data_IF_208206358740
#
_entry.id   IF_208206358740
#
_cell.length_a   1.000
_cell.length_b   1.000
_cell.length_c   1.000
_cell.angle_alpha   90.00
_cell.angle_beta   90.00
_cell.angle_gamma   90.00
#
_symmetry.space_group_name_H-M   'P 1'
#
loop_
_entity.id
_entity.type
_entity.pdbx_description
1 polymer ?
#
# COMPACT_ATOMS: atom_id res chain seq x y z
N UNK A 1 -0.24 11.77 -5.75
CA UNK A 1 0.11 11.57 -4.19
C UNK A 1 1.02 12.95 -4.01
N UNK A 2 1.73 13.37 -4.59
CA UNK A 2 3.07 14.50 -4.42
C UNK A 2 2.82 15.76 -4.13
N UNK A 3 1.53 16.33 -4.35
CA UNK A 3 1.15 17.27 -4.33
C UNK A 3 0.37 17.23 -2.66
N UNK A 4 0.20 16.18 -2.05
CA UNK A 4 -0.70 15.91 -0.80
C UNK A 4 0.10 16.06 0.33
N UNK A 5 0.97 14.94 0.14
CA UNK A 5 2.15 14.45 1.15
C UNK A 5 3.99 14.99 0.90
N UNK A 6 3.87 15.60 -0.22
CA UNK A 6 4.92 15.93 -0.42
C UNK A 6 6.20 15.08 -0.83
N UNK A 7 7.61 15.83 -1.28
CA UNK A 7 8.76 14.39 -1.48
C UNK A 7 9.94 15.69 -0.41
N UNK A 8 11.08 14.32 -0.15
CA UNK A 8 10.60 12.83 -0.34
C UNK A 8 9.55 12.25 0.26
N UNK A 9 9.26 11.14 0.72
CA UNK A 9 8.20 10.02 1.01
C UNK A 9 8.79 8.97 1.57
N UNK A 10 8.32 8.81 3.04
CA UNK A 10 8.93 7.61 3.67
C UNK A 10 7.53 6.68 4.00
N UNK A 11 7.87 5.76 3.76
CA UNK A 11 7.07 4.84 4.05
C UNK A 11 7.57 3.74 5.45
N UNK A 12 6.38 3.67 5.93
CA UNK A 12 7.54 2.52 7.51
C UNK A 12 5.60 1.50 7.74
N UNK A 13 5.69 0.41 8.60
CA UNK A 13 5.21 -0.60 8.55
C UNK A 13 3.69 0.21 10.04
N UNK A 14 4.20 0.71 10.99
CA UNK A 14 3.46 0.80 12.02
C UNK A 14 3.48 2.17 12.89
N UNK A 15 2.73 2.82 12.83
CA UNK A 15 3.01 4.10 14.01
C UNK A 15 3.39 3.69 15.51
N UNK A 16 4.25 3.30 15.68
CA UNK A 16 4.98 2.83 17.13
C UNK A 16 6.30 3.49 17.24
N UNK A 17 6.28 4.24 18.33
CA UNK A 17 7.83 4.79 18.81
C UNK A 17 9.48 3.75 18.63
N UNK A 18 8.63 2.69 18.55
CA UNK A 18 9.93 1.51 18.44
C UNK A 18 10.32 1.71 17.12
N UNK A 19 11.55 1.66 17.33
CA UNK A 19 12.16 1.82 15.33
C UNK A 19 12.37 0.69 14.60
N UNK A 20 12.21 -0.75 15.38
CA UNK A 20 12.14 -1.92 14.61
C UNK A 20 10.83 -2.48 14.32
N UNK A 21 9.60 -1.74 15.05
CA UNK A 21 8.30 -2.14 14.69
C UNK A 21 8.04 -1.12 13.68
N UNK A 22 9.05 -0.28 13.02
CA UNK A 22 8.55 0.61 12.27
C UNK A 22 9.16 0.02 11.07
N UNK A 23 10.06 -0.69 10.91
CA UNK A 23 11.23 -1.55 9.95
C UNK A 23 10.31 -2.36 9.05
N UNK A 24 9.19 -3.10 10.13
CA UNK A 24 8.66 -4.42 9.07
C UNK A 24 7.58 -3.45 8.99
N UNK A 25 7.42 -3.85 7.32
CA UNK A 25 5.96 -3.87 7.04
C UNK A 25 4.98 -5.08 7.17
N UNK A 26 4.34 -5.06 8.11
CA UNK A 26 3.04 -6.93 7.50
C UNK A 26 2.39 -6.58 6.47
N UNK A 27 2.00 -8.05 6.42
CA UNK A 27 1.89 -8.35 5.00
C UNK A 27 1.20 -9.71 5.15
N UNK A 28 -0.01 -10.08 4.43
CA UNK A 28 -0.68 -11.32 4.52
C UNK A 28 -0.60 -12.13 2.63
N UNK A 29 0.20 -12.63 2.78
CA UNK A 29 0.16 -13.86 1.56
C UNK A 29 -1.07 -14.94 1.84
N UNK A 30 -1.89 -15.23 0.64
CA UNK A 30 -2.85 -16.39 0.37
C UNK A 30 -2.96 -16.86 -1.22
N UNK A 31 -3.21 -17.78 -1.18
CA UNK A 31 -3.97 -18.22 -2.56
C UNK A 31 -5.05 -18.51 -2.98
N UNK A 32 -5.88 -17.93 -3.93
CA UNK A 32 -7.30 -18.25 -4.19
C UNK A 32 -7.31 -19.71 -4.75
N UNK A 33 -8.90 -19.82 -4.94
CA UNK A 33 -9.36 -21.52 -5.62
C UNK A 33 -8.93 -21.67 -6.84
N UNK A 34 -8.30 -20.52 -7.55
CA UNK A 34 -7.46 -20.42 -9.02
C UNK A 34 -6.04 -20.85 -8.93
N UNK A 35 -5.53 -21.08 -7.63
CA UNK A 35 -3.80 -20.95 -7.50
C UNK A 35 -3.67 -19.78 -7.71
N UNK A 36 -4.07 -18.60 -7.71
CA UNK A 36 -3.23 -17.24 -7.99
C UNK A 36 -2.62 -16.96 -6.59
N UNK A 37 -1.60 -16.85 -6.72
CA UNK A 37 -0.64 -16.12 -5.30
C UNK A 37 -1.35 -14.37 -5.07
N UNK A 38 -1.93 -14.16 -4.11
CA UNK A 38 -2.59 -12.84 -3.55
C UNK A 38 -1.14 -12.35 -1.87
N UNK A 39 -0.98 -10.99 -2.31
CA UNK A 39 -0.24 -10.80 -1.09
C UNK A 39 -1.23 -8.91 -0.82
N UNK A 40 -1.60 -8.77 0.27
CA UNK A 40 -1.99 -7.42 0.71
C UNK A 40 -1.04 -6.96 1.91
N UNK A 41 -0.72 -6.06 1.64
CA UNK A 41 0.32 -5.30 2.35
C UNK A 41 -0.72 -3.46 2.44
N UNK A 42 -0.29 -3.93 3.74
CA UNK A 42 -1.06 -1.97 4.28
C UNK A 42 0.39 -1.28 5.28
N UNK A 43 0.73 -0.13 4.85
CA UNK A 43 1.59 0.63 5.42
C UNK A 43 1.85 2.24 5.22
N UNK A 44 2.28 2.95 6.39
CA UNK A 44 2.19 4.54 6.61
C UNK A 44 2.84 5.13 5.70
N UNK A 45 2.77 6.08 5.03
CA UNK A 45 3.68 7.07 4.54
C UNK A 45 3.35 8.36 5.29
N UNK A 46 4.76 9.11 5.37
CA UNK A 46 4.89 10.43 5.74
C UNK A 46 6.03 11.25 4.56
N UNK A 47 5.19 12.38 4.12
CA UNK A 47 6.43 13.52 3.77
C UNK A 47 6.27 14.89 4.37
N UNK A 48 6.70 15.67 4.14
CA UNK A 48 7.13 17.46 4.49
C UNK A 48 5.47 17.77 4.78
N UNK A 49 4.37 17.71 3.71
CA UNK A 49 3.33 18.35 3.59
C UNK A 49 1.92 17.48 4.01
N UNK A 50 2.34 16.28 4.72
CA UNK A 50 1.17 14.97 5.60
C UNK A 50 1.66 14.23 5.64
N UNK A 51 0.95 13.17 6.29
CA UNK A 51 0.67 12.21 6.09
C UNK A 51 -0.36 10.69 6.12
N UNK A 52 -0.03 9.85 5.88
CA UNK A 52 -1.41 8.97 5.41
C UNK A 52 -1.16 7.15 5.65
N UNK A 53 -1.73 6.56 5.10
CA UNK A 53 -1.91 4.78 5.02
C UNK A 53 -2.64 4.45 3.91
N UNK A 54 -1.11 3.63 3.41
CA UNK A 54 -1.33 2.77 1.61
C UNK A 54 -1.78 1.35 2.04
N UNK A 55 -2.96 1.01 1.38
CA UNK A 55 -3.48 -0.44 1.12
C UNK A 55 -3.33 -0.28 0.21
N UNK A 56 -2.95 -2.14 -0.24
CA UNK A 56 -2.50 -2.32 -1.40
C UNK A 56 -3.07 -3.95 -1.48
N UNK A 57 -3.53 -4.44 -2.48
CA UNK A 57 -3.60 -5.52 -2.89
C UNK A 57 -2.75 -6.31 -4.05
N UNK A 58 -2.02 -7.19 -4.52
CA UNK A 58 -1.23 -7.47 -5.59
C UNK A 58 -1.85 -9.24 -5.74
N UNK A 59 -1.92 -9.09 -7.11
CA UNK A 59 -2.31 -10.74 -7.33
C UNK A 59 -1.08 -11.16 -8.27
N UNK A 60 -0.10 -12.47 -8.46
CA UNK A 60 0.84 -12.87 -8.92
C UNK A 60 0.67 -13.54 -10.49
N UNK A 61 0.31 -12.16 -11.47
CA UNK A 61 -0.72 -13.12 -12.70
C UNK A 61 0.30 -14.70 -13.52
N UNK A 62 -0.48 -15.19 -13.74
CA UNK A 62 -0.12 -16.48 -13.81
C UNK A 62 0.70 -16.80 -15.53
N UNK A 63 0.56 -16.10 -16.41
CA UNK A 63 0.68 -15.74 -17.49
C UNK A 63 2.05 -15.19 -16.93
N UNK A 64 2.72 -13.46 -17.16
CA UNK A 64 3.72 -12.93 -17.14
C UNK A 64 4.32 -13.47 -15.78
N UNK A 65 3.66 -14.04 -14.80
CA UNK A 65 4.49 -14.30 -13.79
C UNK A 65 4.95 -13.08 -13.07
N UNK A 66 4.54 -12.05 -13.21
CA UNK A 66 4.88 -10.55 -13.07
C UNK A 66 3.57 -10.11 -11.80
N UNK A 67 3.78 -9.29 -9.96
CA UNK A 67 3.28 -8.55 -9.43
C UNK A 67 2.10 -7.45 -9.88
N UNK A 68 0.69 -7.81 -9.94
CA UNK A 68 -0.19 -6.67 -10.18
C UNK A 68 -0.79 -6.14 -9.60
N UNK A 69 -1.32 -5.14 -9.27
CA UNK A 69 -1.89 -4.20 -8.13
C UNK A 69 -3.25 -4.67 -8.52
N UNK A 70 -4.24 -4.81 -7.58
CA UNK A 70 -5.71 -5.41 -7.60
C UNK A 70 -6.44 -3.83 -7.53
N UNK A 71 -5.74 -3.50 -6.20
CA UNK A 71 -5.65 -1.79 -6.12
C UNK A 71 -4.32 -1.27 -5.46
N UNK A 72 -4.33 -0.06 -5.32
CA UNK A 72 -3.57 0.72 -4.53
C UNK A 72 -4.39 1.95 -4.01
N UNK A 73 -4.49 2.05 -3.19
CA UNK A 73 -5.05 3.23 -1.95
C UNK A 73 -4.42 3.70 -1.41
N UNK A 74 -4.34 5.27 -1.23
CA UNK A 74 -3.72 5.99 -0.44
C UNK A 74 -4.50 6.72 0.44
N UNK A 75 -5.27 6.54 1.96
CA UNK A 75 -4.89 7.37 2.15
C UNK A 75 -4.58 8.78 3.29
N UNK A 76 -4.86 9.74 2.73
CA UNK A 76 -4.27 10.70 3.76
C UNK A 76 -5.06 10.87 4.79
N UNK A 77 -4.33 11.44 5.75
CA UNK A 77 -5.09 11.87 6.93
C UNK A 77 -4.43 13.09 7.90
N UNK A 78 -3.84 13.16 6.63
CA UNK A 78 -3.38 14.83 7.45
C UNK A 78 -2.71 15.43 6.24
N UNK A 79 -2.86 16.51 6.14
CA UNK A 79 -3.67 17.76 6.85
C UNK A 79 -5.24 17.82 6.56
N UNK A 80 -5.64 17.16 5.79
CA UNK A 80 -7.35 17.04 5.16
C UNK A 80 -6.94 15.52 4.67
N UNK A 81 -8.50 14.84 5.47
CA UNK A 81 -8.43 13.47 5.22
C UNK A 81 -8.92 13.68 3.80
N UNK A 82 -8.42 12.63 2.73
CA UNK A 82 -9.08 11.97 1.40
C UNK A 82 -8.56 10.85 1.03
N UNK A 83 -9.30 10.18 0.08
CA UNK A 83 -8.46 9.08 -0.26
C UNK A 83 -8.94 9.13 -1.52
N UNK A 84 -7.27 8.77 -2.37
CA UNK A 84 -6.52 8.13 -3.71
C UNK A 84 -6.61 7.00 -3.95
N UNK A 85 -7.48 6.47 -4.98
CA UNK A 85 -7.27 5.11 -5.51
C UNK A 85 -6.52 5.26 -6.70
N UNK A 86 -4.68 5.07 -6.77
CA UNK A 86 -4.09 4.66 -8.03
C UNK A 86 -3.90 3.82 -8.98
N UNK A 87 -4.01 2.73 -8.53
CA UNK A 87 -4.67 1.41 -9.82
C UNK A 87 -5.41 1.08 -9.24
N UNK A 88 -6.66 0.61 -9.95
CA UNK A 88 -7.55 -0.86 -9.79
C UNK A 88 -7.94 -1.59 -11.06
N UNK A 89 -7.49 -2.51 -10.38
CA UNK A 89 -7.63 -3.66 -11.59
C UNK A 89 -8.83 -4.07 -11.33
N UNK A 90 -10.16 -4.64 -12.02
CA UNK A 90 -11.15 -5.36 -12.07
C UNK A 90 -11.02 -6.35 -13.06
N UNK A 91 -10.54 -7.56 -12.40
CA UNK A 91 -10.49 -8.90 -13.25
C UNK A 91 -11.82 -8.78 -14.46
N UNK A 92 -11.89 -8.80 -15.40
CA UNK A 92 -13.22 -9.33 -16.46
C UNK A 92 -13.80 -10.94 -16.05
#
# INVERSE_FOLDING_TARGET
>A
VRVRIGSPITGYGSESRNRAARQRIPHKTWTDEEGVEHVVVNFHIRGPHGAGKVYSEMFKDKVEKQWKFMYLIVEVTSPSPAQLMLESYVPA
#
